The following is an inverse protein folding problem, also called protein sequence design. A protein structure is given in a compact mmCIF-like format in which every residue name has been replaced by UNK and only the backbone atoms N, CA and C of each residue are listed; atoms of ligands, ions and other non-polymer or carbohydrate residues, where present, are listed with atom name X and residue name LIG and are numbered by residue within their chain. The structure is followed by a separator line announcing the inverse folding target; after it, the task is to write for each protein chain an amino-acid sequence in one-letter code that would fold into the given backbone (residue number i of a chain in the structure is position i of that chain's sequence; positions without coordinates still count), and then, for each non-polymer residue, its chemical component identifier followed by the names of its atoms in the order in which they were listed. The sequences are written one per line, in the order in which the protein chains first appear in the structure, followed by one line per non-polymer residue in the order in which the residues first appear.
data_IF_688300696156
#
_entry.id   IF_688300696156
#
_cell.length_a   1.000
_cell.length_b   1.000
_cell.length_c   1.000
_cell.angle_alpha   90.00
_cell.angle_beta   90.00
_cell.angle_gamma   90.00
#
_symmetry.space_group_name_H-M   'P 1'
#
loop_
_entity.id
_entity.type
_entity.pdbx_description
1 polymer ?
#
# COMPACT_ATOMS: atom_id res chain seq x y z
N UNK A 1 17.66 -16.38 -17.42
CA UNK A 1 15.79 -16.30 -17.27
C UNK A 1 15.79 -14.94 -18.00
N UNK A 2 15.31 -14.35 -18.82
CA UNK A 2 14.64 -13.76 -19.55
C UNK A 2 13.30 -13.43 -19.29
N UNK A 3 13.66 -12.35 -17.31
CA UNK A 3 12.22 -11.57 -17.30
C UNK A 3 11.78 -10.57 -18.49
N UNK A 4 10.97 -10.68 -18.97
CA UNK A 4 10.30 -9.62 -19.63
C UNK A 4 9.65 -9.04 -18.75
N UNK A 5 9.84 -7.84 -18.48
CA UNK A 5 9.36 -6.53 -17.50
C UNK A 5 7.87 -6.24 -18.87
N UNK A 6 7.00 -6.40 -18.29
CA UNK A 6 5.39 -5.80 -18.59
C UNK A 6 5.31 -4.47 -18.48
N UNK A 7 5.15 -4.06 -19.44
CA UNK A 7 4.58 -2.44 -19.51
C UNK A 7 3.09 -2.41 -19.33
N UNK A 8 2.65 -1.61 -18.18
CA UNK A 8 1.03 -2.02 -17.85
C UNK A 8 0.80 -0.75 -19.05
N UNK A 9 -0.60 -1.44 -19.50
CA UNK A 9 -1.13 -0.80 -20.23
C UNK A 9 -2.15 0.38 -20.11
N UNK A 10 -2.31 1.41 -20.64
CA UNK A 10 -3.07 2.53 -20.80
C UNK A 10 -4.72 2.54 -19.92
N UNK A 11 -5.22 1.04 -20.39
CA UNK A 11 -6.82 0.85 -20.14
C UNK A 11 -6.31 -0.04 -18.77
N UNK A 12 -5.09 -0.72 -18.46
CA UNK A 12 -4.92 -1.07 -16.95
C UNK A 12 -5.01 -0.06 -15.85
N UNK A 13 -4.33 1.06 -16.21
CA UNK A 13 -4.23 2.36 -15.52
C UNK A 13 -5.15 3.08 -15.31
N UNK A 14 -6.65 3.22 -16.42
CA UNK A 14 -7.59 3.88 -16.37
C UNK A 14 -8.49 2.93 -15.55
N UNK A 15 -8.15 1.26 -15.70
CA UNK A 15 -9.01 0.76 -14.57
C UNK A 15 -8.65 0.82 -13.33
N UNK A 16 -7.58 1.19 -13.00
CA UNK A 16 -7.14 1.93 -11.84
C UNK A 16 -7.90 2.74 -11.21
N UNK A 17 -7.72 3.92 -11.93
CA UNK A 17 -8.42 5.64 -11.32
C UNK A 17 -9.88 5.18 -11.48
N UNK A 18 -10.74 4.21 -12.25
CA UNK A 18 -12.26 3.74 -11.80
C UNK A 18 -12.07 3.20 -10.17
N UNK A 19 -11.40 2.29 -10.25
CA UNK A 19 -10.91 1.94 -8.20
C UNK A 19 -11.06 3.37 -7.68
N UNK A 20 -10.25 4.16 -7.73
CA UNK A 20 -10.23 5.37 -6.90
C UNK A 20 -11.73 6.02 -7.02
N UNK A 21 -12.04 6.32 -8.08
CA UNK A 21 -13.72 6.73 -8.01
C UNK A 21 -14.66 5.77 -7.24
N UNK A 22 -14.62 4.44 -7.34
CA UNK A 22 -15.14 3.58 -6.59
C UNK A 22 -15.00 3.74 -5.32
N UNK A 23 -13.77 4.04 -4.74
CA UNK A 23 -13.43 4.28 -3.11
C UNK A 23 -13.88 5.26 -2.72
N UNK A 24 -14.00 6.66 -3.63
CA UNK A 24 -14.59 7.97 -3.35
C UNK A 24 -15.99 7.77 -3.41
N UNK A 25 -16.17 6.96 -3.85
CA UNK A 25 -17.92 6.59 -4.04
C UNK A 25 -18.44 5.90 -2.37
N UNK A 26 -17.91 5.13 -2.38
CA UNK A 26 -17.83 4.36 -1.03
C UNK A 26 -17.70 5.15 0.37
N UNK A 27 -16.66 6.44 0.25
CA UNK A 27 -16.65 7.27 1.36
C UNK A 27 -17.95 8.33 1.12
N UNK A 28 -18.78 8.76 0.03
CA UNK A 28 -19.54 9.84 0.00
C UNK A 28 -20.30 10.36 0.64
N UNK A 29 -21.23 9.08 1.53
CA UNK A 29 -22.14 8.78 2.67
C UNK A 29 -21.53 8.74 3.93
N UNK A 30 -20.18 9.71 4.10
CA UNK A 30 -19.78 10.40 5.34
C UNK A 30 -19.80 11.65 5.81
N UNK A 31 -19.81 11.81 6.67
CA UNK A 31 -19.82 12.94 7.61
C UNK A 31 -18.22 13.43 7.61
N UNK A 32 -17.49 12.53 7.58
CA UNK A 32 -15.71 13.39 7.97
C UNK A 32 -15.11 12.49 6.63
N UNK A 33 -13.92 13.22 6.26
CA UNK A 33 -13.08 12.68 4.94
C UNK A 33 -12.32 11.90 5.50
N UNK A 34 -12.12 10.54 4.95
CA UNK A 34 -11.19 9.61 5.32
C UNK A 34 -9.50 9.93 5.11
N UNK A 35 -8.99 9.31 6.08
CA UNK A 35 -7.79 9.61 6.25
C UNK A 35 -6.79 8.65 6.35
N UNK A 36 -5.27 8.73 5.48
CA UNK A 36 -4.69 7.73 5.07
C UNK A 36 -3.40 7.79 6.13
N UNK A 37 -2.41 7.14 6.19
CA UNK A 37 -1.31 6.87 6.76
C UNK A 37 -0.18 6.08 6.07
N UNK A 38 0.91 6.87 5.34
CA UNK A 38 1.93 5.99 4.64
C UNK A 38 3.22 5.85 5.73
N UNK A 39 4.11 4.56 5.94
CA UNK A 39 5.05 4.48 6.15
C UNK A 39 6.26 3.82 5.82
N UNK A 40 7.25 4.60 5.82
CA UNK A 40 8.39 3.70 4.96
C UNK A 40 9.24 3.28 5.56
N UNK A 41 9.68 1.97 5.54
CA UNK A 41 10.66 1.28 5.92
C UNK A 41 11.98 0.98 4.71
N UNK A 42 12.72 1.76 4.35
CA UNK A 42 12.99 1.04 3.29
C UNK A 42 14.46 2.03 2.81
N UNK A 43 14.85 1.75 1.36
CA UNK A 43 15.59 2.59 0.77
C UNK A 43 15.14 4.05 -0.47
N UNK A 44 15.63 4.16 -1.31
CA UNK A 44 15.07 5.49 -2.15
C UNK A 44 13.79 4.73 -3.30
N UNK A 45 13.99 3.65 -3.20
CA UNK A 45 12.93 3.07 -4.33
C UNK A 45 11.56 3.24 -3.35
N UNK A 46 11.84 2.63 -2.16
CA UNK A 46 10.51 2.69 -1.27
C UNK A 46 9.91 4.07 -0.84
N UNK A 47 10.81 4.97 -0.74
CA UNK A 47 10.09 6.43 -0.74
C UNK A 47 9.59 7.10 -2.42
N UNK A 48 10.34 6.54 -3.39
CA UNK A 48 9.02 6.76 -4.61
C UNK A 48 7.98 5.61 -4.81
N UNK A 49 7.99 4.86 -3.97
CA UNK A 49 6.76 3.89 -4.09
C UNK A 49 5.40 4.59 -3.16
N UNK A 50 6.26 5.08 -1.96
CA UNK A 50 4.82 5.65 -1.00
C UNK A 50 4.69 7.01 -1.52
N UNK A 51 5.43 7.96 -2.43
CA UNK A 51 4.64 8.82 -2.77
C UNK A 51 3.64 8.67 -4.03
N UNK A 52 3.97 7.56 -4.57
CA UNK A 52 2.66 6.71 -5.54
C UNK A 52 1.67 6.00 -4.98
N UNK A 53 1.65 5.29 -3.54
CA UNK A 53 0.72 4.98 -2.66
C UNK A 53 -0.44 6.13 -2.33
N UNK A 54 0.68 7.22 -1.61
CA UNK A 54 0.02 8.79 -1.42
C UNK A 54 -0.99 8.85 -2.05
N UNK A 55 -0.10 9.11 -3.49
CA UNK A 55 -0.97 10.26 -4.57
C UNK A 55 -2.51 9.00 -5.01
N UNK A 56 -2.31 7.42 -5.24
CA UNK A 56 -3.53 6.32 -5.24
C UNK A 56 -4.50 7.62 -4.05
N UNK A 57 -3.90 7.13 -2.94
CA UNK A 57 -4.99 7.55 -1.09
C UNK A 57 -5.05 8.65 -2.20
N UNK A 58 -4.70 10.10 -2.13
CA UNK A 58 -4.88 11.21 -2.42
C UNK A 58 -6.12 11.63 -3.82
N UNK A 59 -5.85 10.78 -4.80
CA UNK A 59 -6.93 10.67 -5.88
C UNK A 59 -8.25 10.03 -5.03
N UNK A 60 -8.01 8.41 -4.45
CA UNK A 60 -9.03 8.56 -3.80
C UNK A 60 -9.96 8.82 -2.48
N UNK A 61 -9.60 10.33 -2.41
CA UNK A 61 -10.60 10.92 -1.89
C UNK A 61 -9.82 10.92 0.04
N UNK A 62 -8.77 10.35 0.34
CA UNK A 62 -8.13 10.16 1.49
C UNK A 62 -7.12 11.82 1.67
N UNK A 63 -7.17 12.31 3.32
CA UNK A 63 -6.41 13.40 3.18
C UNK A 63 -4.83 12.59 4.60
N UNK A 64 -3.97 12.84 3.96
CA UNK A 64 -2.77 11.96 4.60
C UNK A 64 -2.72 13.23 5.93
N UNK A 65 -2.31 11.81 6.72
CA UNK A 65 -1.97 12.61 8.37
C UNK A 65 -0.45 11.59 8.71
N UNK A 66 -0.05 12.27 9.85
CA UNK A 66 1.12 11.96 10.46
C UNK A 66 1.44 10.97 11.33
N UNK A 67 0.11 9.99 11.93
CA UNK A 67 0.17 9.31 12.85
C UNK A 67 -1.10 8.33 12.20
N UNK A 68 -0.41 6.80 12.29
CA UNK A 68 -1.38 5.80 12.17
C UNK A 68 -2.29 5.83 13.37
N UNK A 69 -2.62 6.17 14.43
CA UNK A 69 -3.54 6.47 15.24
C UNK A 69 -5.17 6.53 14.92
N UNK A 70 -5.14 7.68 13.99
CA UNK A 70 -6.26 8.36 13.39
C UNK A 70 -6.54 8.16 11.92
N UNK A 71 -5.92 7.09 11.32
CA UNK A 71 -5.82 6.92 9.93
C UNK A 71 -6.82 5.81 9.72
N UNK A 72 -7.47 5.78 8.77
CA UNK A 72 -8.66 5.10 8.09
C UNK A 72 -7.97 3.88 7.74
N UNK A 73 -6.78 4.24 6.97
CA UNK A 73 -6.36 3.51 6.05
C UNK A 73 -4.86 3.41 6.73
N UNK A 74 -3.77 2.67 6.76
CA UNK A 74 -2.55 2.73 7.16
C UNK A 74 -1.99 1.66 5.84
N UNK A 75 -0.76 2.22 5.79
CA UNK A 75 -0.06 1.09 4.61
C UNK A 75 1.61 1.32 5.28
N UNK A 76 2.21 0.25 5.01
CA UNK A 76 3.54 -0.04 5.94
C UNK A 76 4.58 -0.34 4.29
N UNK A 77 5.18 0.62 3.62
CA UNK A 77 6.22 0.22 2.60
C UNK A 77 6.80 -0.30 3.13
N UNK A 78 7.71 -1.55 2.49
CA UNK A 78 8.90 -2.29 3.43
C UNK A 78 9.74 -2.34 3.12
N UNK A 79 11.02 -2.92 3.26
CA UNK A 79 12.59 -2.84 2.59
C UNK A 79 12.92 -4.34 3.02
N UNK A 80 13.28 -5.55 1.89
CA UNK A 80 13.70 -6.58 2.06
C UNK A 80 15.31 -6.93 2.60
N UNK A 81 16.00 -5.93 2.38
CA UNK A 81 17.72 -5.44 1.96
C UNK A 81 18.44 -5.48 3.84
N UNK A 82 17.48 -4.70 4.94
CA UNK A 82 17.85 -4.41 6.09
C UNK A 82 17.17 -5.45 7.16
N UNK A 83 18.70 -6.25 7.68
CA UNK A 83 18.56 -7.06 8.48
C UNK A 83 17.57 -6.73 9.78
N UNK A 84 17.67 -5.32 10.25
CA UNK A 84 16.99 -5.02 11.24
C UNK A 84 15.22 -4.13 11.03
N UNK A 85 15.15 -4.19 9.69
CA UNK A 85 14.03 -3.83 9.40
C UNK A 85 12.74 -4.48 10.04
N UNK A 86 12.95 -5.80 9.62
CA UNK A 86 12.09 -6.60 9.80
C UNK A 86 11.73 -7.18 10.87
N UNK A 87 12.09 -6.61 12.07
CA UNK A 87 11.89 -6.70 13.45
C UNK A 87 11.09 -5.37 13.61
N UNK A 88 11.82 -4.26 13.10
CA UNK A 88 10.73 -3.06 13.13
C UNK A 88 9.58 -3.23 13.22
N UNK A 89 10.08 -3.44 11.72
CA UNK A 89 8.46 -3.76 10.75
C UNK A 89 7.13 -4.68 11.66
N UNK A 90 7.67 -5.85 12.12
CA UNK A 90 6.73 -6.85 12.87
C UNK A 90 6.20 -6.43 14.09
N UNK A 91 7.21 -5.58 14.79
CA UNK A 91 7.11 -4.42 15.85
C UNK A 91 6.10 -3.92 16.22
N UNK A 92 6.10 -2.90 15.02
CA UNK A 92 5.22 -1.33 14.62
C UNK A 92 4.02 -2.58 13.82
N UNK A 93 4.08 -3.53 13.53
CA UNK A 93 2.24 -4.48 12.84
C UNK A 93 2.15 -4.41 14.04
N UNK A 94 2.70 -4.89 15.11
CA UNK A 94 2.10 -5.59 16.11
C UNK A 94 1.35 -4.86 17.18
N UNK A 95 1.99 -3.52 17.40
CA UNK A 95 1.30 -2.11 17.84
C UNK A 95 0.10 -2.04 17.26
N UNK A 96 -0.17 -1.83 15.87
CA UNK A 96 -1.38 -1.33 15.69
C UNK A 96 -2.50 -2.35 15.50
N UNK A 97 -2.35 -3.32 16.40
CA UNK A 97 -3.81 -3.99 16.99
C UNK A 97 -4.22 -3.13 17.68
N UNK A 98 -3.36 -2.38 18.67
CA UNK A 98 -4.25 -1.51 19.54
C UNK A 98 -5.10 -0.40 18.72
N UNK A 99 -4.43 0.49 17.83
CA UNK A 99 -5.07 1.55 17.48
C UNK A 99 -6.70 0.72 16.48
N UNK A 100 -6.02 -0.78 15.68
CA UNK A 100 -7.53 -1.30 15.16
C UNK A 100 -8.28 -1.82 16.05
N UNK A 101 -8.37 -1.81 17.22
CA UNK A 101 -8.85 -2.14 18.41
C UNK A 101 -9.61 -0.90 19.16
N UNK A 102 -9.36 0.46 18.87
CA UNK A 102 -9.92 1.06 19.65
C UNK A 102 -10.97 2.30 18.12
N UNK A 103 -10.18 1.49 16.28
CA UNK A 103 -10.58 1.97 15.55
C UNK A 103 -10.85 0.45 14.13
N UNK A 104 -12.03 -0.12 14.55
CA UNK A 104 -12.55 -1.69 14.17
C UNK A 104 -12.35 -1.34 12.60
N UNK A 105 -12.55 0.20 11.91
CA UNK A 105 -12.88 -0.04 10.67
C UNK A 105 -11.18 0.37 9.93
N UNK A 106 -10.79 0.52 10.74
CA UNK A 106 -9.48 0.94 10.23
C UNK A 106 -8.76 -0.08 9.28
N UNK A 107 -8.19 0.25 7.99
CA UNK A 107 -7.43 -0.84 7.08
C UNK A 107 -6.13 -0.92 7.08
N UNK A 108 -5.10 -1.98 7.39
CA UNK A 108 -3.66 -2.35 7.38
C UNK A 108 -3.31 -2.83 6.54
N UNK A 109 -2.82 -2.35 5.64
CA UNK A 109 -1.76 -2.74 4.70
C UNK A 109 0.10 -3.03 4.76
N UNK A 110 0.17 -4.10 4.07
CA UNK A 110 2.01 -4.13 4.45
C UNK A 110 2.20 -4.64 2.71
N UNK A 111 3.28 -3.60 2.36
CA UNK A 111 3.51 -3.44 1.39
C UNK A 111 5.56 -3.75 0.76
N UNK A 112 5.65 -3.68 -0.13
CA UNK A 112 7.19 -3.71 -0.39
C UNK A 112 7.68 -4.82 -0.89
N UNK A 113 8.91 -4.53 -0.95
CA UNK A 113 9.70 -6.14 -1.26
C UNK A 113 10.08 -7.18 -0.05
N UNK A 114 9.56 -6.89 1.48
CA UNK A 114 9.85 -7.73 2.29
C UNK A 114 8.66 -8.11 2.15
N UNK A 115 7.65 -7.66 1.88
CA UNK A 115 5.85 -8.40 1.54
C UNK A 115 5.62 -9.34 0.43
N UNK A 116 7.20 -9.70 -0.51
CA UNK A 116 6.75 -10.48 -1.23
C UNK A 116 7.51 -12.06 -0.84
N UNK A 117 8.26 -11.78 0.35
CA UNK A 117 9.12 -12.81 0.55
C UNK A 117 7.69 -13.86 1.66
N UNK A 118 7.71 -15.18 1.01
CA UNK A 118 6.79 -16.01 1.68
C UNK A 118 7.28 -16.38 2.64
N UNK A 119 7.96 -16.46 3.77
CA UNK A 119 8.22 -16.45 4.90
C UNK A 119 7.05 -15.26 5.53
N UNK A 120 7.65 -13.76 5.67
CA UNK A 120 6.98 -13.57 5.85
C UNK A 120 5.66 -13.37 5.58
N UNK A 121 5.07 -13.56 4.49
CA UNK A 121 3.17 -14.02 4.24
C UNK A 121 2.79 -15.08 5.20
N UNK A 122 3.16 -16.34 5.64
CA UNK A 122 3.17 -16.91 6.22
C UNK A 122 3.02 -16.33 7.76
N UNK A 123 3.76 -15.96 7.57
CA UNK A 123 3.94 -15.19 9.53
C UNK A 123 2.39 -13.90 9.29
N UNK A 124 2.59 -13.33 8.68
CA UNK A 124 1.34 -12.54 8.71
C UNK A 124 -0.30 -13.31 8.76
N UNK A 125 -0.07 -14.28 7.87
CA UNK A 125 -1.74 -14.72 8.05
C UNK A 125 -1.49 -15.54 9.47
N UNK A 126 -0.79 -16.48 9.89
CA UNK A 126 -0.52 -16.63 11.15
C UNK A 126 -0.93 -15.99 12.26
N UNK A 127 -0.45 -15.14 12.50
CA UNK A 127 0.42 -14.16 13.71
C UNK A 127 -0.15 -12.68 13.67
N UNK A 128 -0.90 -12.40 12.29
CA UNK A 128 -1.21 -10.48 12.10
C UNK A 128 -2.71 -10.85 11.46
N UNK A 129 -3.81 -11.41 12.72
CA UNK A 129 -4.97 -11.66 11.72
C UNK A 129 -5.41 -9.98 11.85
N UNK A 130 -4.90 -8.80 12.14
CA UNK A 130 -5.55 -7.57 11.84
C UNK A 130 -5.14 -6.88 11.04
N UNK A 131 -4.39 -7.21 9.97
CA UNK A 131 -3.68 -7.12 9.03
C UNK A 131 -4.73 -7.17 7.65
N UNK A 132 -5.40 -6.42 7.13
CA UNK A 132 -6.07 -6.91 5.89
C UNK A 132 -5.49 -6.94 4.41
N UNK A 133 -4.51 -6.42 4.44
CA UNK A 133 -4.01 -6.45 2.69
C UNK A 133 -2.34 -7.06 3.09
N UNK A 134 -1.56 -7.75 2.20
CA UNK A 134 -0.30 -7.81 1.52
C UNK A 134 -0.41 -7.88 -0.23
N UNK A 135 0.90 -6.76 -0.54
CA UNK A 135 1.20 -7.15 -1.54
C UNK A 135 2.60 -6.50 -1.86
N UNK A 136 3.23 -7.62 -3.11
CA UNK A 136 4.62 -7.29 -3.35
C UNK A 136 4.89 -5.52 -4.21
N UNK A 137 5.96 -5.49 -4.18
CA UNK A 137 6.03 -4.43 -5.25
C UNK A 137 5.47 -4.31 -6.58
N UNK A 138 5.39 -5.65 -7.51
CA UNK A 138 5.12 -5.91 -8.60
C UNK A 138 3.55 -5.24 -8.60
N UNK A 139 2.50 -5.53 -7.74
CA UNK A 139 1.78 -5.30 -7.12
C UNK A 139 1.21 -3.90 -6.62
N UNK A 140 1.97 -2.98 -6.76
CA UNK A 140 1.57 -1.44 -5.94
C UNK A 140 0.54 -0.63 -7.31
N UNK A 141 0.70 -0.89 -8.27
CA UNK A 141 0.17 -0.04 -9.30
C UNK A 141 -1.72 -0.58 -9.31
N UNK A 142 -1.56 -1.79 -8.62
CA UNK A 142 -3.01 -2.48 -8.27
C UNK A 142 -3.78 -1.82 -7.39
N UNK A 143 -2.98 -1.00 -6.07
CA UNK A 143 -3.47 -0.41 -5.00
C UNK A 143 -4.39 -0.50 -5.11
N UNK A 144 -5.66 0.59 -6.10
CA UNK A 144 -6.43 0.74 -5.65
C UNK A 144 -7.45 0.17 -5.97
N UNK A 145 -7.46 -0.86 -6.50
CA UNK A 145 -8.46 -2.71 -6.44
C UNK A 145 -8.13 -2.81 -5.00
N UNK A 146 -6.70 -3.00 -4.99
CA UNK A 146 -6.47 -3.93 -3.82
C UNK A 146 -7.58 -3.34 -2.25
N UNK A 147 -7.58 -2.20 -2.36
CA UNK A 147 -7.93 -1.02 -1.16
C UNK A 147 -9.67 -1.62 -1.24
N UNK A 148 -9.94 -1.21 -2.92
CA UNK A 148 -11.66 -0.96 -3.03
C UNK A 148 -11.89 -2.90 -2.86
N UNK A 149 -11.10 -3.97 -2.57
CA UNK A 149 -11.69 -5.23 -2.84
C UNK A 149 -11.51 -5.27 -1.08
N UNK A 150 -10.79 -4.81 -0.31
CA UNK A 150 -10.53 -4.91 0.94
C UNK A 150 -12.06 -4.04 1.69
N UNK A 151 -12.23 -2.80 1.26
CA UNK A 151 -13.12 -2.26 1.65
C UNK A 151 -14.54 -2.47 1.75
N UNK A 152 -14.67 -2.98 0.51
CA UNK A 152 -16.03 -3.84 -0.43
C UNK A 152 -16.50 -5.22 0.20
N UNK A 153 -15.39 -5.45 0.17
CA UNK A 153 -15.51 -7.47 0.63
C UNK A 153 -15.58 -7.61 2.05
N UNK A 154 -14.55 -6.66 3.24
CA UNK A 154 -13.89 -6.78 4.39
C UNK A 154 -13.27 -8.02 4.28
N UNK A 155 -12.90 -8.60 3.46
CA UNK A 155 -11.82 -10.02 3.29
C UNK A 155 -10.26 -9.69 3.36
N UNK A 156 -9.41 -10.19 3.68
CA UNK A 156 -8.20 -10.22 4.03
C UNK A 156 -7.71 -10.25 2.37
N UNK A 157 -6.89 -9.64 1.77
CA UNK A 157 -6.46 -9.85 0.62
C UNK A 157 -4.50 -10.00 0.23
N UNK A 158 -4.28 -10.84 -0.39
CA UNK A 158 -2.70 -11.36 -0.40
C UNK A 158 -2.48 -11.64 -1.80
N UNK A 159 -1.87 -10.43 -2.55
CA UNK A 159 -0.80 -10.19 -3.55
C UNK A 159 0.51 -10.24 -3.84
N UNK A 160 1.06 -11.55 -3.85
CA UNK A 160 2.34 -11.63 -3.17
C UNK A 160 2.88 -12.99 -4.08
N UNK A 161 2.35 -12.44 -5.48
CA UNK A 161 2.78 -13.87 -6.52
C UNK A 161 3.79 -13.48 -7.55
N UNK A 162 5.01 -14.11 -7.41
CA UNK A 162 6.15 -14.08 -8.47
C UNK A 162 5.69 -13.79 -10.06
N UNK A 163 5.20 -12.67 -10.15
CA UNK A 163 4.72 -11.63 -11.50
C UNK A 163 5.81 -11.39 -11.93
N UNK A 164 6.05 -11.03 -13.79
CA UNK A 164 7.43 -10.34 -13.70
C UNK A 164 6.83 -8.99 -13.78
N UNK A 165 8.27 -8.31 -13.27
CA UNK A 165 8.58 -7.35 -12.68
C UNK A 165 7.14 -6.06 -13.86
N UNK A 166 6.53 -5.31 -13.36
CA UNK A 166 5.72 -4.43 -13.77
C UNK A 166 5.97 -3.03 -13.73
N UNK A 167 6.40 -1.98 -14.73
CA UNK A 167 6.58 -0.99 -15.04
C UNK A 167 5.10 0.17 -15.16
N UNK A 168 4.27 0.79 -14.27
CA UNK A 168 3.09 1.50 -14.51
C UNK A 168 3.94 2.95 -14.58
N UNK A 169 4.09 3.39 -15.31
CA UNK A 169 3.87 4.78 -15.81
C UNK A 169 2.70 5.35 -15.63
N UNK A 170 2.43 6.96 -15.58
CA UNK A 170 1.50 7.49 -15.20
C UNK A 170 0.21 7.54 -13.90
N UNK A 171 0.96 6.57 -12.82
CA UNK A 171 0.37 6.91 -11.78
C UNK A 171 0.55 8.01 -10.91
N UNK A 172 -0.60 8.15 -10.10
CA UNK A 172 -0.69 10.08 -9.04
C UNK A 172 0.56 9.85 -8.40
N UNK A 173 1.07 10.88 -7.67
CA UNK A 173 2.09 11.16 -7.04
C UNK A 173 2.25 11.81 -6.52
N UNK A 174 1.81 12.21 -5.13
CA UNK A 174 2.25 13.04 -4.03
C UNK A 174 3.34 13.09 -3.15
N UNK A 175 3.76 14.50 -3.85
CA UNK A 175 5.42 14.06 -2.73
C UNK A 175 5.25 14.92 -1.78
N UNK A 176 6.46 14.17 -0.62
CA UNK A 176 6.03 15.44 0.76
C UNK A 176 6.76 16.69 0.59
N UNK A 177 7.82 16.38 -0.47
CA UNK A 177 8.87 17.70 -0.66
C UNK A 177 9.19 18.12 -2.08
N UNK A 178 8.74 19.29 -2.35
CA UNK A 178 9.10 20.32 -4.01
C UNK A 178 10.17 20.34 -4.45
N UNK A 179 11.18 19.93 -2.94
CA UNK A 179 12.51 19.96 -3.80
C UNK A 179 13.08 18.53 -4.32
N UNK A 180 12.82 17.64 -3.59
CA UNK A 180 13.24 16.34 -3.81
C UNK A 180 12.44 15.54 -4.84
N UNK A 181 12.81 15.05 -6.02
CA UNK A 181 11.79 13.91 -7.14
C UNK A 181 12.85 12.69 -6.82
N UNK A 182 11.85 11.49 -6.95
CA UNK A 182 13.01 9.64 -7.21
C UNK A 182 12.30 9.50 -8.80
N UNK A 183 12.98 9.69 -9.43
CA UNK A 183 13.14 9.19 -10.72
C UNK A 183 13.61 7.56 -10.50
N UNK A 184 12.76 6.43 -11.52
CA UNK A 184 13.49 4.85 -11.23
C UNK A 184 13.74 5.31 -12.58
N UNK A 185 15.95 4.92 -12.91
CA UNK A 185 16.43 4.84 -14.07
C UNK A 185 16.64 3.50 -13.99
N UNK A 186 15.94 2.75 -15.29
CA UNK A 186 16.44 1.36 -15.16
C UNK A 186 17.57 1.15 -16.93
#
# INVERSE_FOLDING_TARGET
MNTKTTVISENELEQQFAFCDKILSYWRDRDTVPTAYVETYGCQQNEADSERLRGILSQSGYTMVDSAENADVVVMNTCAIREHAEQRVFGNLGALTHTKRRHPRQKIFLCGCMAGQEHVVERIKKSYPHVDGVFSTHHLWQFAEILYTVLSTGKRTFYVQDEPGSIAEGLPQLRDNTLKAWVSIM
#
